data_IF_290043250505
#
_entry.id   IF_290043250505
#
_cell.length_a   1.000
_cell.length_b   1.000
_cell.length_c   1.000
_cell.angle_alpha   90.00
_cell.angle_beta   90.00
_cell.angle_gamma   90.00
#
_symmetry.space_group_name_H-M   'P 1'
#
loop_
_entity.id
_entity.type
_entity.pdbx_description
1 polymer ?
#
# COMPACT_ATOMS: atom_id res chain seq x y z
N UNK A 1 27.42 23.48 28.18
CA UNK A 1 26.40 23.30 27.40
C UNK A 1 26.03 22.34 26.44
N UNK A 2 25.15 21.51 26.19
CA UNK A 2 24.96 20.56 25.35
C UNK A 2 25.60 20.40 24.55
N UNK A 3 26.20 19.24 23.78
CA UNK A 3 26.32 18.61 22.45
C UNK A 3 25.12 18.66 21.91
N UNK A 4 25.30 19.83 20.73
CA UNK A 4 24.01 19.95 19.91
C UNK A 4 24.59 19.20 18.54
N UNK A 5 24.03 17.42 18.35
CA UNK A 5 23.90 17.21 17.22
C UNK A 5 24.10 18.25 15.30
N UNK A 6 25.08 18.45 15.17
CA UNK A 6 24.89 19.67 13.86
C UNK A 6 24.21 19.66 13.21
N UNK A 7 23.24 18.25 12.47
CA UNK A 7 22.50 18.20 11.77
C UNK A 7 21.10 18.10 12.28
N UNK A 8 21.11 18.48 13.58
CA UNK A 8 19.57 19.28 13.97
C UNK A 8 19.56 20.72 13.70
N UNK A 9 20.55 21.13 13.81
CA UNK A 9 20.80 22.76 13.31
C UNK A 9 19.96 23.32 11.88
N UNK A 10 20.17 22.48 10.77
CA UNK A 10 20.28 22.87 9.87
C UNK A 10 18.96 22.37 9.43
N UNK A 11 17.97 22.05 10.14
CA UNK A 11 16.80 21.28 9.88
C UNK A 11 16.19 22.25 10.47
N UNK A 12 14.52 23.03 9.59
CA UNK A 12 13.75 23.79 10.19
C UNK A 12 12.57 23.17 10.53
N UNK A 13 11.37 23.96 10.95
CA UNK A 13 10.15 23.53 11.30
C UNK A 13 9.44 22.53 9.87
N UNK A 14 9.51 23.27 9.12
CA UNK A 14 9.23 22.66 7.90
C UNK A 14 9.68 21.21 7.34
N UNK A 15 10.95 21.28 7.37
CA UNK A 15 11.58 19.67 7.31
C UNK A 15 11.14 18.51 8.67
N UNK A 16 11.05 19.24 9.16
CA UNK A 16 10.56 18.04 10.36
C UNK A 16 8.89 17.46 10.29
N UNK A 17 8.20 19.02 10.03
CA UNK A 17 6.51 18.47 9.87
C UNK A 17 6.75 17.65 8.06
N UNK A 18 7.53 17.47 7.00
CA UNK A 18 7.92 16.72 6.28
C UNK A 18 8.01 15.41 6.43
N UNK A 19 8.98 15.07 7.66
CA UNK A 19 9.44 13.59 7.98
C UNK A 19 8.40 13.18 8.42
N UNK A 20 7.79 13.95 9.40
CA UNK A 20 6.93 12.87 10.38
C UNK A 20 5.61 12.84 9.50
N UNK A 21 5.36 13.77 8.59
CA UNK A 21 4.12 13.61 7.44
C UNK A 21 4.13 12.55 6.21
N UNK A 22 5.70 12.49 6.15
CA UNK A 22 6.32 11.34 4.65
C UNK A 22 5.70 10.50 5.41
N UNK A 23 6.66 9.89 6.60
CA UNK A 23 5.93 8.15 7.68
C UNK A 23 4.26 7.81 7.07
N UNK A 24 3.62 8.85 7.62
CA UNK A 24 1.70 9.17 7.49
C UNK A 24 2.08 8.94 5.86
N UNK A 25 2.27 9.13 5.17
CA UNK A 25 1.97 9.26 3.52
C UNK A 25 2.64 7.93 2.85
N UNK A 26 3.74 7.47 3.76
CA UNK A 26 4.41 6.47 3.03
C UNK A 26 4.21 4.59 3.73
N UNK A 27 3.57 5.09 4.73
CA UNK A 27 3.34 3.92 5.87
C UNK A 27 1.93 3.00 5.51
N UNK A 28 2.61 2.34 4.32
CA UNK A 28 1.47 1.53 4.00
C UNK A 28 1.68 0.66 3.30
N UNK A 29 2.30 -0.81 4.08
CA UNK A 29 3.00 -2.14 3.56
C UNK A 29 1.08 -2.58 2.52
N UNK A 30 1.63 -2.41 1.06
CA UNK A 30 0.95 -3.58 0.50
C UNK A 30 -0.03 -2.55 -0.48
N UNK A 31 0.43 -2.98 -2.17
CA UNK A 31 -0.61 -2.49 -3.61
C UNK A 31 -2.32 -2.03 -3.20
N UNK A 32 -2.23 -0.97 -3.83
CA UNK A 32 -3.16 -0.01 -3.79
C UNK A 32 -3.64 0.46 -2.52
N UNK A 33 -3.50 1.98 -2.10
CA UNK A 33 -3.68 2.27 -0.93
C UNK A 33 -5.33 2.29 -1.20
N UNK A 34 -5.59 1.50 -0.17
CA UNK A 34 -7.22 1.02 -0.32
C UNK A 34 -7.67 1.34 1.17
N UNK A 35 -8.50 2.14 1.82
CA UNK A 35 -8.84 2.52 3.20
C UNK A 35 -9.54 0.83 3.69
N UNK A 36 -9.47 0.54 4.81
CA UNK A 36 -10.20 -0.64 5.27
C UNK A 36 -11.75 -0.50 5.03
N UNK A 37 -12.38 0.57 4.93
CA UNK A 37 -13.53 0.58 4.65
C UNK A 37 -13.94 -0.16 3.04
N UNK A 38 -12.92 0.80 1.94
CA UNK A 38 -12.92 0.57 0.49
C UNK A 38 -12.64 -1.08 0.60
N UNK A 39 -12.10 -1.55 1.15
CA UNK A 39 -11.86 -3.22 0.87
C UNK A 39 -13.27 -3.59 1.19
N UNK A 40 -14.20 -3.20 2.28
CA UNK A 40 -15.01 -4.02 2.64
C UNK A 40 -16.04 -4.15 1.88
N UNK A 41 -16.58 -2.75 1.41
CA UNK A 41 -17.81 -2.19 0.25
C UNK A 41 -17.16 -2.72 -1.56
N UNK A 42 -15.78 -3.14 -1.84
CA UNK A 42 -15.57 -3.26 -2.95
C UNK A 42 -15.06 -5.45 -3.10
N UNK A 43 -15.39 -5.96 -1.77
CA UNK A 43 -15.44 -7.38 -1.76
C UNK A 43 -16.62 -7.86 -1.18
N UNK A 44 -17.28 -8.63 -1.93
CA UNK A 44 -18.07 -10.19 -1.19
C UNK A 44 -19.13 -9.40 -1.25
N UNK A 45 -19.54 -8.93 -1.90
CA UNK A 45 -21.21 -8.72 -2.56
C UNK A 45 -21.83 -9.49 -2.78
N UNK A 46 -23.02 -9.75 -2.35
CA UNK A 46 -23.95 -11.08 -2.44
C UNK A 46 -24.36 -10.59 -3.98
N UNK A 47 -23.85 -10.87 -5.05
CA UNK A 47 -24.65 -11.76 -6.47
C UNK A 47 -24.41 -12.70 -6.84
N UNK A 48 -25.69 -13.29 -7.41
CA UNK A 48 -26.01 -14.87 -7.38
C UNK A 48 -24.88 -15.02 -9.15
N UNK A 49 -24.52 -14.23 -9.98
CA UNK A 49 -23.65 -14.47 -10.66
C UNK A 49 -21.99 -13.94 -10.38
N UNK A 50 -21.79 -13.40 -9.32
CA UNK A 50 -20.43 -12.57 -8.91
C UNK A 50 -19.78 -13.69 -8.14
N UNK A 51 -20.24 -14.62 -7.97
CA UNK A 51 -19.52 -16.09 -7.30
C UNK A 51 -18.55 -16.75 -8.83
N UNK A 52 -19.33 -17.23 -9.85
CA UNK A 52 -18.60 -17.32 -10.37
C UNK A 52 -17.48 -16.32 -11.61
N UNK A 53 -17.74 -14.85 -11.99
CA UNK A 53 -17.13 -14.43 -11.95
C UNK A 53 -15.65 -13.97 -11.01
N UNK A 54 -15.97 -13.90 -9.62
CA UNK A 54 -15.04 -14.06 -8.87
C UNK A 54 -13.62 -15.36 -8.82
N UNK A 55 -14.24 -16.53 -9.28
CA UNK A 55 -13.78 -17.61 -9.30
C UNK A 55 -13.08 -17.35 -10.27
N UNK A 56 -13.65 -16.83 -11.60
CA UNK A 56 -12.70 -16.72 -13.00
C UNK A 56 -11.53 -15.56 -12.66
N UNK A 57 -11.99 -14.32 -12.08
CA UNK A 57 -10.62 -13.39 -11.69
C UNK A 57 -9.60 -14.09 -10.99
N UNK A 58 -10.20 -14.64 -10.22
CA UNK A 58 -9.18 -15.47 -9.29
C UNK A 58 -8.15 -16.51 -9.48
N UNK A 59 -8.98 -17.04 -11.04
CA UNK A 59 -7.93 -18.09 -11.61
C UNK A 59 -6.93 -17.39 -12.98
N UNK A 60 -7.69 -15.92 -13.30
CA UNK A 60 -6.56 -15.42 -14.28
C UNK A 60 -5.37 -14.47 -13.63
N UNK A 61 -5.71 -13.97 -12.44
CA UNK A 61 -4.91 -13.40 -11.56
C UNK A 61 -3.93 -14.29 -11.04
N UNK A 62 -4.15 -15.74 -10.72
CA UNK A 62 -2.85 -16.50 -10.51
C UNK A 62 -2.43 -16.55 -11.59
N UNK A 63 -2.64 -17.32 -12.79
CA UNK A 63 -1.95 -17.26 -13.98
C UNK A 63 -1.11 -16.31 -14.49
N UNK A 64 -1.51 -14.91 -13.95
CA UNK A 64 -1.00 -13.72 -14.67
C UNK A 64 0.71 -13.47 -13.12
N UNK A 65 0.45 -13.73 -12.24
CA UNK A 65 1.00 -13.91 -11.31
C UNK A 65 2.39 -14.74 -11.23
N UNK A 66 1.86 -16.13 -11.74
CA UNK A 66 3.00 -17.12 -11.97
C UNK A 66 3.34 -17.19 -13.07
N UNK A 67 2.85 -16.15 -14.17
CA UNK A 67 4.04 -15.88 -15.17
C UNK A 67 5.13 -14.80 -15.24
N UNK A 68 4.44 -13.72 -14.41
CA UNK A 68 5.41 -12.75 -13.71
C UNK A 68 6.27 -12.63 -12.73
N UNK A 69 5.93 -14.26 -11.96
CA UNK A 69 7.03 -14.65 -11.40
C UNK A 69 8.56 -14.85 -11.84
N UNK A 70 7.69 -16.29 -13.01
CA UNK A 70 8.57 -16.86 -13.73
C UNK A 70 9.85 -15.71 -14.92
N UNK A 71 9.00 -14.97 -15.37
CA UNK A 71 10.25 -13.92 -15.98
C UNK A 71 11.29 -13.36 -15.00
N UNK A 72 10.75 -12.77 -13.69
CA UNK A 72 11.60 -11.92 -12.69
C UNK A 72 13.11 -12.84 -12.73
N UNK A 73 13.10 -13.87 -12.58
CA UNK A 73 14.66 -15.29 -13.01
C UNK A 73 15.44 -14.99 -14.12
#
# INVERSE_FOLDING_TARGET
MPNVNMSEAFFDEYDYYNFDHDKHIFTGHGGKQRTKKEASEHTNHFDPSGHSRKIVTKLMNAEHNKKTSNTKH
#
